data_IF_529749927001
#
_entry.id   IF_529749927001
#
_cell.length_a   1.000
_cell.length_b   1.000
_cell.length_c   1.000
_cell.angle_alpha   90.00
_cell.angle_beta   90.00
_cell.angle_gamma   90.00
#
_symmetry.space_group_name_H-M   'P 1'
#
loop_
_entity.id
_entity.type
_entity.pdbx_description
1 polymer ?
#
# COMPACT_ATOMS: atom_id res chain seq x y z
N UNK A 1 30.57 -70.57 -21.69
CA UNK A 1 29.12 -70.57 -20.72
C UNK A 1 28.93 -70.29 -19.53
N UNK A 2 28.87 -69.02 -19.60
CA UNK A 2 28.43 -68.43 -18.26
C UNK A 2 28.12 -66.88 -18.60
N UNK A 3 26.26 -66.22 -19.12
CA UNK A 3 25.83 -65.23 -19.09
C UNK A 3 25.62 -64.86 -17.52
N UNK A 4 25.95 -63.62 -16.78
CA UNK A 4 25.70 -63.02 -15.46
C UNK A 4 24.83 -61.63 -16.43
N UNK A 5 23.39 -62.11 -16.03
CA UNK A 5 22.26 -61.09 -16.46
C UNK A 5 22.09 -60.43 -14.68
N UNK A 6 22.72 -58.45 -15.38
CA UNK A 6 22.72 -57.97 -13.84
C UNK A 6 20.85 -57.39 -14.12
N UNK A 7 19.98 -57.68 -13.31
CA UNK A 7 18.80 -57.09 -13.02
C UNK A 7 18.78 -55.92 -12.48
N UNK A 8 18.60 -54.43 -13.34
CA UNK A 8 18.66 -53.60 -13.07
C UNK A 8 16.92 -53.08 -13.10
N UNK A 9 16.61 -52.89 -11.63
CA UNK A 9 15.16 -52.56 -10.91
C UNK A 9 15.24 -50.99 -11.48
N UNK A 10 14.14 -50.51 -12.22
CA UNK A 10 14.03 -49.56 -12.33
C UNK A 10 12.60 -49.22 -11.32
N UNK A 11 12.94 -48.22 -10.59
CA UNK A 11 12.21 -47.65 -9.57
C UNK A 11 11.21 -46.48 -10.35
N UNK A 12 10.07 -46.73 -11.10
CA UNK A 12 9.56 -45.53 -10.98
C UNK A 12 9.18 -44.48 -10.40
N UNK A 13 9.42 -43.40 -10.05
CA UNK A 13 8.98 -42.11 -9.55
C UNK A 13 8.10 -41.39 -10.33
N UNK A 14 6.95 -42.11 -9.48
CA UNK A 14 4.98 -40.95 -10.00
C UNK A 14 5.56 -39.83 -9.37
N UNK A 15 5.68 -38.54 -10.52
CA UNK A 15 5.12 -37.52 -10.34
C UNK A 15 3.86 -37.20 -10.21
N UNK A 16 3.38 -36.61 -9.25
CA UNK A 16 1.82 -36.62 -9.11
C UNK A 16 2.04 -34.91 -9.76
N UNK A 17 1.13 -34.95 -10.72
CA UNK A 17 0.78 -33.52 -11.31
C UNK A 17 -0.07 -33.28 -10.64
N UNK A 18 -0.07 -32.74 -9.76
CA UNK A 18 -1.48 -31.72 -9.16
C UNK A 18 -2.01 -31.02 -9.99
N UNK A 19 -3.15 -31.13 -10.45
CA UNK A 19 -3.92 -30.56 -11.84
C UNK A 19 -4.20 -28.95 -10.50
N UNK A 20 -4.16 -27.95 -11.63
CA UNK A 20 -4.45 -26.16 -11.10
C UNK A 20 -6.19 -27.21 -10.80
N UNK A 21 -6.58 -26.55 -9.43
CA UNK A 21 -8.32 -26.78 -9.75
C UNK A 21 -8.44 -25.16 -9.63
N UNK A 22 -9.07 -24.42 -10.81
CA UNK A 22 -9.71 -23.19 -10.94
C UNK A 22 -10.91 -23.20 -9.74
N UNK A 23 -10.50 -22.08 -8.72
CA UNK A 23 -11.78 -21.98 -8.39
C UNK A 23 -13.23 -21.33 -8.94
N UNK A 24 -14.08 -22.38 -8.92
CA UNK A 24 -15.35 -22.13 -9.36
C UNK A 24 -16.33 -21.17 -8.68
N UNK A 25 -16.77 -19.53 -9.21
CA UNK A 25 -17.40 -18.56 -8.64
C UNK A 25 -18.63 -18.76 -9.20
N UNK A 26 -19.90 -18.53 -8.36
CA UNK A 26 -21.20 -18.32 -8.37
C UNK A 26 -21.59 -17.14 -8.07
N UNK A 27 -22.87 -16.31 -8.86
CA UNK A 27 -23.23 -15.43 -8.26
C UNK A 27 -24.70 -15.70 -8.51
N UNK A 28 -25.78 -15.25 -7.71
CA UNK A 28 -27.10 -15.59 -7.55
C UNK A 28 -27.69 -14.49 -7.09
N UNK A 29 -28.47 -13.34 -7.65
CA UNK A 29 -29.67 -12.84 -7.00
C UNK A 29 -30.65 -13.43 -6.37
N UNK A 30 -30.78 -13.42 -5.39
CA UNK A 30 -32.17 -14.10 -4.64
C UNK A 30 -33.51 -12.90 -4.41
N UNK A 31 -32.45 -11.53 -4.15
CA UNK A 31 -33.60 -10.33 -4.30
C UNK A 31 -34.30 -9.78 -5.24
N UNK A 32 -34.39 -10.54 -6.89
CA UNK A 32 -34.34 -9.89 -7.93
C UNK A 32 -36.03 -8.51 -7.90
N UNK A 33 -36.65 -9.15 -7.18
CA UNK A 33 -38.04 -8.01 -6.62
C UNK A 33 -37.87 -6.66 -6.05
N UNK A 34 -36.77 -6.34 -5.26
CA UNK A 34 -36.58 -5.66 -4.20
C UNK A 34 -35.46 -4.64 -5.26
N UNK A 35 -35.96 -2.89 -4.84
CA UNK A 35 -35.22 -1.88 -5.37
C UNK A 35 -33.54 -2.34 -5.16
N UNK A 36 -33.00 -2.58 -4.41
CA UNK A 36 -31.48 -3.32 -4.17
C UNK A 36 -31.18 -4.55 -4.75
N UNK A 37 -31.83 -5.47 -5.34
CA UNK A 37 -31.56 -6.46 -5.99
C UNK A 37 -31.62 -5.81 -8.10
N UNK A 38 -32.71 -5.02 -8.22
CA UNK A 38 -33.00 -4.44 -8.99
C UNK A 38 -31.71 -3.48 -9.52
N UNK A 39 -31.34 -3.04 -8.65
CA UNK A 39 -30.42 -2.10 -8.41
C UNK A 39 -28.66 -3.21 -9.40
N UNK A 40 -28.61 -4.18 -8.34
CA UNK A 40 -27.28 -5.02 -8.72
C UNK A 40 -27.30 -5.61 -10.40
N UNK A 41 -28.58 -5.72 -10.56
CA UNK A 41 -28.78 -6.37 -11.72
C UNK A 41 -28.62 -5.26 -12.61
N UNK A 42 -28.83 -4.14 -12.65
CA UNK A 42 -28.66 -3.38 -13.51
C UNK A 42 -27.74 -2.81 -13.58
N UNK A 43 -26.37 -2.39 -12.47
CA UNK A 43 -25.37 -1.42 -12.40
C UNK A 43 -23.73 -2.52 -12.12
N UNK A 44 -24.48 -3.81 -11.19
CA UNK A 44 -23.30 -4.84 -11.34
C UNK A 44 -23.63 -5.80 -12.48
N UNK A 45 -24.49 -6.45 -11.89
CA UNK A 45 -24.62 -7.77 -12.91
C UNK A 45 -23.98 -9.31 -12.76
N UNK A 46 -24.57 -10.24 -13.04
CA UNK A 46 -23.43 -11.59 -12.00
C UNK A 46 -22.47 -12.25 -12.79
N UNK A 47 -21.98 -11.74 -14.11
CA UNK A 47 -20.55 -11.54 -14.94
C UNK A 47 -19.61 -10.96 -14.36
N UNK A 48 -20.11 -9.29 -14.09
CA UNK A 48 -19.00 -8.65 -13.37
C UNK A 48 -18.83 -8.73 -12.26
N UNK A 49 -19.83 -9.19 -11.27
CA UNK A 49 -19.65 -9.82 -9.77
C UNK A 49 -18.20 -11.19 -9.87
N UNK A 50 -18.49 -12.10 -10.67
CA UNK A 50 -17.84 -13.36 -10.82
C UNK A 50 -16.40 -12.69 -11.44
N UNK A 51 -16.40 -12.15 -11.78
CA UNK A 51 -14.98 -11.57 -12.86
C UNK A 51 -13.85 -10.36 -11.49
N UNK A 52 -14.96 -9.57 -10.60
CA UNK A 52 -14.33 -9.25 -9.12
C UNK A 52 -14.17 -9.98 -8.60
N UNK A 53 -14.78 -10.90 -8.24
CA UNK A 53 -14.24 -12.12 -7.42
C UNK A 53 -13.07 -12.86 -7.61
N UNK A 54 -13.04 -13.49 -8.54
CA UNK A 54 -11.53 -13.88 -9.19
C UNK A 54 -10.36 -12.61 -9.04
N UNK A 55 -10.61 -11.77 -9.56
CA UNK A 55 -9.82 -10.53 -9.30
C UNK A 55 -9.12 -10.27 -8.02
N UNK A 56 -10.31 -10.13 -7.14
CA UNK A 56 -9.86 -10.17 -5.03
C UNK A 56 -8.89 -11.15 -4.99
N UNK A 57 -9.40 -12.65 -5.25
CA UNK A 57 -8.82 -13.83 -5.21
C UNK A 57 -7.25 -13.88 -5.42
N UNK A 58 -7.20 -13.46 -6.81
CA UNK A 58 -5.61 -12.88 -7.36
C UNK A 58 -5.07 -12.02 -6.52
N UNK A 59 -6.04 -10.83 -5.94
CA UNK A 59 -5.37 -9.75 -5.59
C UNK A 59 -4.82 -10.20 -3.75
N UNK A 60 -5.88 -11.32 -3.44
CA UNK A 60 -5.77 -11.89 -2.10
C UNK A 60 -4.16 -12.62 -1.98
N UNK A 61 -4.87 -13.75 -3.07
CA UNK A 61 -2.89 -14.81 -2.98
C UNK A 61 -1.37 -13.81 -3.12
N UNK A 62 -1.71 -12.66 -3.70
CA UNK A 62 -0.86 -12.10 -3.83
C UNK A 62 0.08 -11.12 -2.89
N UNK A 63 -1.06 -10.53 -1.83
CA UNK A 63 -1.24 -9.91 -0.78
C UNK A 63 -0.53 -10.47 0.44
N UNK A 64 -0.89 -11.86 0.22
CA UNK A 64 -0.88 -12.61 1.45
C UNK A 64 0.76 -14.03 1.27
N UNK A 65 1.18 -13.53 -0.07
CA UNK A 65 2.27 -14.31 -0.83
C UNK A 65 1.77 -15.74 -0.30
N UNK A 66 0.34 -16.50 -1.15
CA UNK A 66 -0.02 -17.55 -0.99
C UNK A 66 0.46 -18.06 -2.51
N UNK A 67 1.86 -18.27 -3.02
CA UNK A 67 2.20 -18.78 -4.47
C UNK A 67 2.28 -20.03 -4.90
N UNK A 68 2.35 -20.78 -3.98
CA UNK A 68 2.00 -22.40 -3.94
C UNK A 68 0.33 -22.93 -3.36
N UNK A 69 0.20 -23.80 -4.34
CA UNK A 69 -1.06 -24.46 -3.80
C UNK A 69 -0.86 -25.18 -2.28
N UNK A 70 0.12 -25.30 -1.38
CA UNK A 70 0.27 -25.62 -0.31
C UNK A 70 -0.05 -24.74 0.67
N UNK A 71 0.41 -24.01 0.40
CA UNK A 71 0.12 -22.38 1.04
C UNK A 71 -1.42 -21.29 0.98
N UNK A 72 -2.11 -21.90 -0.18
CA UNK A 72 -3.59 -21.15 -0.25
C UNK A 72 -4.60 -22.34 0.81
N UNK A 73 -5.48 -22.18 0.93
CA UNK A 73 -6.90 -22.51 1.37
C UNK A 73 -7.28 -23.04 0.27
N UNK A 74 -7.38 -24.50 0.94
CA UNK A 74 -8.26 -25.53 -0.18
C UNK A 74 -9.39 -25.28 -0.67
N UNK A 75 -10.49 -24.48 -1.40
CA UNK A 75 -11.50 -23.65 -1.80
C UNK A 75 -12.30 -24.29 -3.03
N UNK A 76 -13.05 -25.19 -3.85
CA UNK A 76 -12.96 -25.47 -4.95
C UNK A 76 -14.31 -24.52 -5.16
N UNK A 77 -15.16 -23.99 -4.35
CA UNK A 77 -16.09 -23.14 -5.23
C UNK A 77 -16.42 -22.26 -4.31
N UNK A 78 -16.52 -20.55 -4.61
CA UNK A 78 -17.23 -19.38 -4.11
C UNK A 78 -18.50 -19.16 -4.58
N UNK A 79 -19.05 -18.57 -3.89
CA UNK A 79 -21.18 -18.55 -4.17
C UNK A 79 -21.23 -17.01 -3.20
N UNK A 80 -21.43 -16.35 -4.35
CA UNK A 80 -22.02 -14.96 -3.59
C UNK A 80 -23.94 -14.67 -3.75
N UNK A 81 -24.25 -14.59 -3.29
CA UNK A 81 -25.82 -14.07 -2.79
C UNK A 81 -26.05 -12.70 -2.42
N UNK A 82 -26.84 -12.19 -3.23
CA UNK A 82 -27.28 -11.26 -3.04
C UNK A 82 -28.87 -11.40 -2.37
N UNK A 83 -29.40 -11.02 -1.24
CA UNK A 83 -30.24 -11.34 -0.45
C UNK A 83 -31.45 -10.45 0.65
N UNK A 84 -32.04 -10.63 0.30
CA UNK A 84 -33.22 -9.59 1.53
C UNK A 84 -33.18 -9.97 2.77
N UNK A 85 -31.97 -8.74 2.67
CA UNK A 85 -31.48 -9.02 4.47
C UNK A 85 -31.32 -7.68 5.08
N UNK A 86 -31.35 -7.39 6.12
CA UNK A 86 -30.40 -6.40 6.69
C UNK A 86 -29.09 -6.73 6.91
N UNK A 87 -28.06 -5.34 7.04
CA UNK A 87 -26.66 -5.07 7.31
C UNK A 87 -26.25 -5.05 5.89
N UNK A 88 -24.57 -5.02 5.57
CA UNK A 88 -23.95 -5.00 4.32
C UNK A 88 -23.21 -6.28 3.71
N UNK A 89 -23.14 -7.26 4.29
CA UNK A 89 -22.53 -8.46 3.58
C UNK A 89 -21.82 -9.25 5.42
N UNK A 90 -21.58 -10.71 4.80
CA UNK A 90 -21.04 -11.18 6.12
C UNK A 90 -20.58 -12.76 4.91
N UNK A 91 -19.49 -13.29 4.91
CA UNK A 91 -18.83 -14.51 4.56
C UNK A 91 -18.90 -15.63 5.43
N UNK A 92 -19.37 -16.82 5.20
CA UNK A 92 -19.44 -18.05 6.08
C UNK A 92 -19.70 -19.25 4.80
N UNK A 93 -19.25 -20.31 5.31
CA UNK A 93 -18.67 -21.37 4.29
C UNK A 93 -18.75 -21.14 3.14
N UNK A 94 -17.56 -20.69 2.20
CA UNK A 94 -17.22 -20.13 1.22
C UNK A 94 -18.64 -19.85 0.53
N UNK A 95 -19.38 -19.23 1.00
CA UNK A 95 -20.68 -17.83 0.80
C UNK A 95 -20.48 -17.08 0.89
N UNK A 96 -20.72 -15.90 0.48
CA UNK A 96 -20.91 -13.92 0.41
C UNK A 96 -22.50 -13.99 0.04
N UNK A 97 -22.67 -13.49 1.27
CA UNK A 97 -24.36 -12.68 1.41
C UNK A 97 -24.02 -11.45 1.36
N UNK A 98 -24.34 -11.01 0.41
CA UNK A 98 -24.51 -9.12 0.62
C UNK A 98 -25.64 -8.82 0.59
N UNK A 99 -26.52 -7.77 1.62
CA UNK A 99 -27.70 -6.99 1.69
C UNK A 99 -28.28 -6.10 0.73
N UNK A 100 -29.18 -6.57 0.26
CA UNK A 100 -30.13 -5.75 -0.88
C UNK A 100 -30.36 -4.19 -0.60
N UNK A 101 -30.71 -4.13 0.55
CA UNK A 101 -31.00 -2.65 1.58
C UNK A 101 -29.46 -2.05 0.99
N UNK A 102 -28.57 -2.46 1.21
CA UNK A 102 -27.00 -1.50 1.63
C UNK A 102 -26.86 -1.57 0.07
N UNK A 103 -27.27 -1.98 -0.90
CA UNK A 103 -26.74 -1.78 -2.62
C UNK A 103 -27.98 -0.63 -3.36
N UNK A 104 -28.92 -0.58 -2.44
CA UNK A 104 -29.92 -0.25 -2.75
C UNK A 104 -29.33 1.69 -1.80
N UNK A 105 -28.96 1.12 -0.99
CA UNK A 105 -28.49 2.21 0.05
C UNK A 105 -27.19 2.85 -0.69
N UNK A 106 -26.09 2.23 -1.64
CA UNK A 106 -24.48 3.24 -1.99
C UNK A 106 -25.44 4.76 -2.46
N UNK A 107 -24.96 5.80 -2.29
CA UNK A 107 -24.93 7.40 -2.71
C UNK A 107 -24.03 7.45 -4.02
N UNK A 108 -22.66 6.41 -3.32
CA UNK A 108 -21.73 7.17 -4.26
C UNK A 108 -21.75 6.17 -5.54
N UNK A 109 -20.05 6.39 -6.22
CA UNK A 109 -19.76 4.81 -7.16
C UNK A 109 -20.28 3.21 -6.56
N UNK A 110 -21.46 2.83 -7.20
CA UNK A 110 -21.42 1.56 -6.47
C UNK A 110 -20.55 0.64 -6.94
N UNK A 111 -19.81 0.21 -8.37
CA UNK A 111 -18.53 -0.16 -8.48
C UNK A 111 -17.81 0.09 -7.44
N UNK A 112 -17.07 1.20 -6.76
CA UNK A 112 -16.38 1.41 -5.82
C UNK A 112 -16.73 0.87 -4.49
N UNK A 113 -17.64 0.88 -4.06
CA UNK A 113 -18.48 0.98 -2.45
C UNK A 113 -18.28 -0.58 -2.60
N UNK A 114 -19.00 -1.18 -3.47
CA UNK A 114 -19.35 -2.78 -3.65
C UNK A 114 -18.14 -3.61 -3.57
N UNK A 115 -17.41 -3.05 -4.40
CA UNK A 115 -15.99 -3.72 -4.54
C UNK A 115 -15.59 -3.63 -3.68
N UNK A 116 -15.10 -2.53 -2.40
CA UNK A 116 -14.60 -2.56 -1.38
C UNK A 116 -15.09 -3.56 -0.18
N UNK A 117 -16.51 -4.00 -0.17
CA UNK A 117 -17.21 -4.86 0.39
C UNK A 117 -16.45 -6.19 0.48
N UNK A 118 -17.21 -6.14 -1.12
CA UNK A 118 -15.85 -7.61 -1.85
C UNK A 118 -15.06 -8.01 -1.46
N UNK A 119 -13.90 -7.19 -1.71
CA UNK A 119 -12.60 -7.40 -1.08
C UNK A 119 -12.82 -8.12 0.25
N UNK A 120 -13.31 -7.09 1.31
CA UNK A 120 -13.50 -7.90 2.66
C UNK A 120 -13.86 -9.16 2.72
N UNK A 121 -14.79 -9.21 2.16
CA UNK A 121 -15.87 -10.66 2.39
C UNK A 121 -14.99 -11.76 1.68
N UNK A 122 -14.28 -11.81 0.85
CA UNK A 122 -13.52 -12.40 -0.23
C UNK A 122 -12.11 -12.70 0.88
N UNK A 123 -11.57 -12.09 1.37
CA UNK A 123 -10.56 -11.86 2.32
C UNK A 123 -10.99 -12.73 3.76
N UNK A 124 -12.07 -12.87 4.16
CA UNK A 124 -12.80 -14.22 5.03
C UNK A 124 -12.47 -15.16 4.71
N UNK A 125 -13.03 -15.48 3.17
CA UNK A 125 -13.23 -17.13 2.57
C UNK A 125 -11.32 -17.26 2.45
N UNK A 126 -10.21 -16.25 2.61
CA UNK A 126 -8.94 -16.91 2.06
C UNK A 126 -8.14 -16.76 3.10
N UNK A 127 -8.20 -15.83 3.89
CA UNK A 127 -7.66 -15.84 4.99
C UNK A 127 -7.49 -17.04 6.00
N UNK A 128 -6.51 -17.19 6.92
CA UNK A 128 -6.50 -18.22 8.31
C UNK A 128 -6.97 -17.60 9.22
N UNK A 129 -7.45 -18.07 9.91
CA UNK A 129 -8.46 -17.36 11.46
C UNK A 129 -8.09 -18.61 12.63
N UNK A 130 -7.34 -19.55 12.58
CA UNK A 130 -6.75 -20.54 13.21
C UNK A 130 -8.04 -21.78 13.30
N UNK A 131 -7.42 -22.55 13.95
CA UNK A 131 -9.02 -23.49 14.75
C UNK A 131 -9.54 -23.21 15.33
N UNK A 132 -10.79 -24.46 15.79
CA UNK A 132 -12.14 -24.22 16.62
C UNK A 132 -11.31 -24.23 17.73
N UNK A 133 -11.20 -22.93 19.28
CA UNK A 133 -11.05 -23.36 19.88
C UNK A 133 -9.65 -22.69 20.44
N UNK A 134 -8.81 -21.96 19.04
CA UNK A 134 -7.91 -21.52 19.37
C UNK A 134 -7.43 -20.31 17.97
N UNK A 135 -8.52 -20.11 17.83
CA UNK A 135 -8.86 -18.76 16.67
C UNK A 135 -8.50 -17.49 17.11
N UNK A 136 -8.19 -16.65 16.24
CA UNK A 136 -7.58 -14.85 16.24
C UNK A 136 -8.74 -14.38 16.94
N UNK A 137 -8.28 -13.39 17.31
CA UNK A 137 -9.69 -12.26 18.15
C UNK A 137 -10.11 -11.86 16.82
N UNK A 138 -11.66 -11.83 16.94
CA UNK A 138 -12.61 -10.85 16.03
C UNK A 138 -11.87 -9.74 15.65
N UNK A 139 -11.33 -9.19 15.92
CA UNK A 139 -11.00 -7.69 15.70
C UNK A 139 -9.91 -7.65 14.84
N UNK A 140 -8.89 -8.99 14.87
CA UNK A 140 -8.15 -9.22 14.05
C UNK A 140 -8.48 -9.44 12.95
N UNK A 141 -8.98 -10.74 12.63
CA UNK A 141 -9.96 -11.40 11.82
C UNK A 141 -10.49 -10.10 10.73
N UNK A 142 -11.95 -9.19 11.23
CA UNK A 142 -11.91 -8.41 10.32
C UNK A 142 -11.24 -7.15 9.89
N UNK A 143 -10.03 -7.40 11.21
CA UNK A 143 -8.98 -6.06 10.53
C UNK A 143 -8.00 -6.54 9.52
N UNK A 144 -7.88 -7.77 9.07
CA UNK A 144 -7.20 -7.90 8.50
C UNK A 144 -7.88 -8.17 6.75
N UNK A 145 -9.67 -8.03 6.63
CA UNK A 145 -10.16 -8.34 5.35
C UNK A 145 -9.75 -6.41 5.21
N UNK A 146 -10.08 -5.55 6.41
CA UNK A 146 -10.28 -4.35 6.03
C UNK A 146 -9.00 -3.96 5.74
N UNK A 147 -7.74 -4.75 5.87
CA UNK A 147 -6.00 -4.27 5.70
C UNK A 147 -6.17 -4.34 4.12
N UNK A 148 -6.65 -5.60 3.54
CA UNK A 148 -6.58 -5.98 1.88
C UNK A 148 -7.45 -5.06 1.53
N UNK A 149 -8.80 -4.34 1.95
CA UNK A 149 -9.61 -3.58 1.16
C UNK A 149 -8.99 -2.35 1.32
N UNK A 150 -7.85 -1.89 2.35
CA UNK A 150 -7.05 -0.93 2.37
C UNK A 150 -5.90 -0.46 1.28
N UNK A 151 -5.13 -1.93 1.20
CA UNK A 151 -4.20 -2.15 -0.11
C UNK A 151 -5.04 -2.36 -1.34
N UNK A 152 -6.31 -2.68 -1.81
CA UNK A 152 -7.03 -2.26 -2.52
C UNK A 152 -7.03 -1.08 -3.23
N UNK A 153 -7.06 -0.11 -2.34
CA UNK A 153 -7.64 1.49 -2.62
C UNK A 153 -9.00 1.55 -2.62
N UNK A 154 -9.47 0.60 -1.53
CA UNK A 154 -11.08 0.44 -1.66
C UNK A 154 -11.19 1.06 0.27
N UNK A 155 -10.14 1.89 0.86
CA UNK A 155 -10.98 2.46 2.46
C UNK A 155 -11.62 3.88 1.89
N UNK A 156 -12.72 3.68 2.51
CA UNK A 156 -13.77 4.79 2.49
C UNK A 156 -13.40 5.79 3.34
N UNK A 157 -13.62 6.99 2.74
CA UNK A 157 -13.38 8.34 3.76
C UNK A 157 -13.87 8.47 4.56
N UNK A 158 -15.02 7.75 5.51
CA UNK A 158 -15.40 7.79 6.58
C UNK A 158 -14.70 6.67 8.03
N UNK A 159 -13.67 5.87 6.96
CA UNK A 159 -12.97 5.27 8.27
C UNK A 159 -12.08 6.30 9.45
N UNK A 160 -11.66 5.74 10.13
CA UNK A 160 -11.14 6.50 11.30
C UNK A 160 -9.65 6.76 11.14
N UNK A 161 -8.95 7.47 11.48
CA UNK A 161 -8.02 8.15 11.11
C UNK A 161 -6.26 6.95 11.68
N UNK A 162 -5.76 6.95 10.93
CA UNK A 162 -3.98 6.37 11.55
C UNK A 162 -4.32 6.55 13.08
N UNK A 163 -4.01 6.59 14.20
CA UNK A 163 -4.18 6.51 15.46
C UNK A 163 -5.15 6.44 16.32
N UNK A 164 -6.15 6.66 15.81
CA UNK A 164 -7.74 6.34 16.32
C UNK A 164 -7.66 4.82 17.13
N UNK A 165 -8.72 4.80 17.35
CA UNK A 165 -9.11 3.63 18.07
C UNK A 165 -8.75 3.61 19.78
N UNK A 166 -8.99 2.16 20.96
CA UNK A 166 -8.32 1.81 22.04
C UNK A 166 -7.61 0.99 22.23
N UNK A 167 -7.69 -0.14 21.18
CA UNK A 167 -7.11 -0.80 20.92
C UNK A 167 -6.84 -1.86 19.83
N UNK A 168 -5.58 -2.64 19.81
CA UNK A 168 -4.96 -3.32 18.82
C UNK A 168 -5.96 -3.68 17.79
N UNK A 169 -6.98 -5.00 18.69
CA UNK A 169 -7.71 -5.82 17.53
C UNK A 169 -9.37 -5.48 18.12
N UNK A 170 -9.31 -4.31 17.74
CA UNK A 170 -10.84 -3.48 17.67
C UNK A 170 -11.70 -3.75 16.56
N UNK A 171 -10.84 -4.32 15.95
CA UNK A 171 -11.68 -4.72 14.46
C UNK A 171 -11.83 -3.89 13.11
N UNK A 172 -12.15 -4.09 11.81
CA UNK A 172 -12.08 -3.24 10.83
C UNK A 172 -10.88 -2.17 10.27
N UNK A 173 -11.82 -1.18 10.06
CA UNK A 173 -10.53 0.44 9.80
C UNK A 173 -9.01 0.49 11.52
N UNK A 174 -9.91 0.57 12.66
CA UNK A 174 -8.98 0.54 13.05
C UNK A 174 -7.92 -0.59 13.56
N UNK A 175 -7.95 -1.68 13.18
CA UNK A 175 -7.01 -2.56 13.26
C UNK A 175 -6.28 -2.58 11.95
N UNK A 176 -6.87 -2.66 10.85
CA UNK A 176 -6.57 -2.40 9.39
C UNK A 176 -5.05 -1.35 9.69
N UNK A 177 -5.27 -0.23 10.30
CA UNK A 177 -4.56 0.87 10.36
C UNK A 177 -3.20 0.63 10.98
N UNK A 178 -3.75 -0.09 12.29
CA UNK A 178 -2.32 -0.73 12.81
C UNK A 178 -1.68 -1.82 12.18
N UNK A 179 -2.17 -2.77 11.33
CA UNK A 179 -1.63 -3.94 10.43
C UNK A 179 -0.69 -2.95 9.50
N UNK A 180 -1.40 -2.17 8.71
CA UNK A 180 -0.50 -1.14 7.88
C UNK A 180 0.47 -0.89 8.56
N UNK A 181 0.83 0.00 9.70
CA UNK A 181 1.47 0.23 10.24
C UNK A 181 2.77 -0.83 10.49
N UNK A 182 2.17 -2.02 11.17
CA UNK A 182 3.22 -3.01 11.32
C UNK A 182 4.15 -3.78 9.86
N UNK A 183 2.64 -3.76 8.92
CA UNK A 183 3.42 -4.15 7.59
C UNK A 183 4.38 -2.96 6.82
N UNK A 184 4.27 -1.95 7.04
CA UNK A 184 5.79 -0.78 7.12
C UNK A 184 6.80 -0.81 7.68
N UNK A 185 6.53 -0.92 8.72
CA UNK A 185 8.03 -1.85 9.71
C UNK A 185 8.65 -2.86 9.37
N UNK A 186 7.75 -3.78 8.33
CA UNK A 186 8.24 -5.20 8.02
C UNK A 186 7.51 -5.29 6.95
N UNK A 187 8.03 -5.50 5.70
CA UNK A 187 7.00 -6.00 4.60
C UNK A 187 6.94 -7.23 4.33
N UNK A 188 5.34 -7.79 4.36
CA UNK A 188 4.83 -9.28 4.26
C UNK A 188 4.55 -9.37 5.42
N UNK A 189 4.54 -8.38 6.49
CA UNK A 189 4.48 -8.73 7.76
C UNK A 189 2.84 -9.61 7.98
N UNK A 190 1.65 -8.87 7.40
CA UNK A 190 0.21 -9.57 7.42
C UNK A 190 0.65 -10.83 6.88
N UNK A 191 0.92 -11.38 5.32
CA UNK A 191 1.21 -12.00 5.18
C UNK A 191 2.00 -13.22 5.76
N UNK A 192 2.99 -13.21 6.54
CA UNK A 192 3.73 -13.90 7.23
C UNK A 192 2.68 -14.39 8.83
N UNK A 193 2.16 -13.45 9.00
CA UNK A 193 0.96 -13.43 10.07
C UNK A 193 -0.18 -14.34 9.99
N UNK A 194 -0.63 -13.88 8.48
CA UNK A 194 -1.56 -14.99 8.19
C UNK A 194 -1.32 -16.26 8.07
N UNK A 195 0.06 -16.28 7.07
CA UNK A 195 0.76 -17.83 7.06
C UNK A 195 0.38 -18.66 8.69
N UNK A 196 1.07 -17.95 9.59
CA UNK A 196 1.33 -18.38 11.06
C UNK A 196 -0.07 -18.63 11.50
N UNK A 197 -1.25 -18.03 11.19
CA UNK A 197 -2.55 -18.47 11.65
C UNK A 197 -3.28 -19.87 11.65
N UNK A 198 -2.42 -20.50 10.17
CA UNK A 198 -3.05 -21.76 9.82
C UNK A 198 -4.14 -22.15 10.59
N UNK A 199 -3.18 -22.66 11.56
CA UNK A 199 -3.68 -23.66 12.47
C UNK A 199 -4.19 -23.25 14.43
N UNK A 200 -3.31 -21.74 14.54
CA UNK A 200 -3.51 -21.29 15.55
C UNK A 200 -3.29 -20.21 15.78
N UNK A 201 -4.49 -19.13 16.28
CA UNK A 201 -3.56 -17.97 16.87
C UNK A 201 -2.49 -17.79 18.44
N UNK A 202 -1.52 -16.70 18.44
CA UNK A 202 -0.97 -16.57 19.62
C UNK A 202 -0.41 -14.82 19.26
N UNK A 203 -0.17 -14.23 20.02
CA UNK A 203 0.52 -12.91 20.29
C UNK A 203 1.50 -12.88 20.21
N UNK A 204 2.49 -13.98 20.70
CA UNK A 204 3.50 -14.07 20.39
C UNK A 204 4.18 -13.94 18.76
N UNK A 205 2.83 -13.98 17.97
CA UNK A 205 3.44 -14.15 16.38
C UNK A 205 3.89 -12.80 16.26
N UNK A 206 3.54 -11.43 16.94
CA UNK A 206 3.90 -9.90 16.64
C UNK A 206 5.95 -10.01 17.00
N UNK A 207 6.20 -10.59 18.39
CA UNK A 207 7.38 -11.20 18.98
C UNK A 207 8.33 -11.32 17.75
N UNK A 208 8.03 -12.84 16.89
CA UNK A 208 8.22 -13.73 16.54
C UNK A 208 8.71 -12.97 15.07
N UNK A 209 7.86 -12.19 15.01
CA UNK A 209 7.37 -11.43 13.16
C UNK A 209 8.48 -10.01 13.15
N UNK A 210 8.26 -8.98 14.55
CA UNK A 210 8.73 -7.90 14.87
C UNK A 210 9.50 -7.07 15.70
N UNK A 211 9.87 -8.66 16.88
CA UNK A 211 11.04 -8.47 17.78
C UNK A 211 10.26 -7.85 19.23
N UNK A 212 8.55 -7.62 19.06
CA UNK A 212 8.43 -6.63 20.03
C UNK A 212 6.83 -7.35 20.19
N UNK A 213 6.11 -7.00 21.33
CA UNK A 213 5.07 -7.67 22.00
C UNK A 213 4.00 -6.40 21.12
N UNK A 214 2.84 -6.90 20.78
CA UNK A 214 1.44 -6.66 20.25
C UNK A 214 1.04 -5.10 21.12
N UNK A 215 1.27 -5.01 22.41
CA UNK A 215 1.49 -4.41 22.75
C UNK A 215 2.20 -3.11 22.80
N UNK A 216 3.35 -3.78 23.08
CA UNK A 216 4.53 -2.52 22.69
C UNK A 216 4.20 -1.48 21.30
N UNK A 217 4.03 -2.81 20.36
CA UNK A 217 3.70 -2.17 19.06
C UNK A 217 2.54 -1.11 18.67
N UNK A 218 1.21 -1.42 19.57
CA UNK A 218 0.35 -0.47 19.73
C UNK A 218 0.41 0.83 20.15
N UNK A 219 1.19 0.56 21.13
CA UNK A 219 2.02 2.20 21.82
C UNK A 219 2.84 3.05 21.14
N UNK A 220 4.12 2.13 20.70
CA UNK A 220 4.15 2.70 19.30
C UNK A 220 3.64 3.37 18.54
N UNK A 221 2.95 3.02 18.23
CA UNK A 221 1.81 3.14 16.83
C UNK A 221 0.83 4.32 17.19
N UNK A 222 0.57 4.15 18.73
CA UNK A 222 -0.23 5.58 19.15
C UNK A 222 0.30 6.55 19.32
N UNK A 223 1.75 6.22 19.53
CA UNK A 223 2.78 7.41 19.67
C UNK A 223 3.02 7.96 18.70
N UNK A 224 3.58 6.93 17.59
CA UNK A 224 3.62 7.79 16.08
C UNK A 224 3.17 8.95 15.69
N UNK A 225 1.39 8.39 16.16
CA UNK A 225 -0.08 9.37 15.18
C UNK A 225 0.23 10.81 16.56
N UNK A 226 0.43 10.15 17.79
CA UNK A 226 0.27 11.22 19.18
C UNK A 226 1.27 12.68 19.20
N UNK A 227 2.30 12.23 18.69
CA UNK A 227 3.75 12.87 18.20
C UNK A 227 3.55 14.02 17.11
N UNK A 228 2.58 14.39 17.02
CA UNK A 228 2.24 15.71 15.71
C UNK A 228 2.25 17.00 16.34
N UNK A 229 2.06 16.89 17.48
CA UNK A 229 2.29 18.38 18.60
C UNK A 229 3.19 19.47 18.52
N UNK A 230 3.63 19.38 17.16
CA UNK A 230 3.67 20.63 16.40
C UNK A 230 3.30 20.30 15.08
N UNK A 231 1.94 20.78 14.79
CA UNK A 231 1.34 20.89 14.05
C UNK A 231 1.47 21.75 13.05
N UNK A 232 1.99 21.15 11.76
CA UNK A 232 2.34 22.19 10.95
C UNK A 232 1.45 22.51 10.30
N UNK A 233 1.41 23.90 9.84
CA UNK A 233 0.17 24.54 9.49
C UNK A 233 -0.13 24.32 8.01
N UNK A 234 -0.49 23.92 7.91
CA UNK A 234 -0.83 23.79 5.78
C UNK A 234 -1.94 24.87 5.19
N UNK A 235 -1.43 25.68 4.69
CA UNK A 235 -2.03 26.67 3.70
C UNK A 235 -1.79 26.02 2.25
N UNK A 236 -3.48 26.32 1.36
CA UNK A 236 -3.47 26.41 0.10
C UNK A 236 -3.76 27.26 -0.25
N UNK A 237 -3.63 27.92 -1.61
CA UNK A 237 -4.02 29.22 -1.97
C UNK A 237 -3.95 28.65 -3.62
N UNK A 238 -5.04 28.96 -4.12
CA UNK A 238 -5.27 28.65 -6.26
C UNK A 238 -5.35 30.43 -6.55
N UNK A 239 -3.89 30.53 -6.93
CA UNK A 239 -3.47 31.86 -7.34
C UNK A 239 -3.63 32.07 -8.89
N UNK A 240 -4.07 30.81 -9.21
CA UNK A 240 -4.36 30.91 -10.85
C UNK A 240 -6.00 30.23 -10.95
N UNK A 241 -6.67 30.91 -10.35
CA UNK A 241 -8.13 30.30 -10.77
C UNK A 241 -9.18 30.85 -11.40
N UNK A 242 -8.08 32.00 -12.40
CA UNK A 242 -8.60 32.32 -14.48
C UNK A 242 -8.63 31.70 -14.66
N UNK A 243 -7.20 30.64 -14.59
CA UNK A 243 -6.99 29.48 -15.68
C UNK A 243 -7.49 28.76 -15.90
N UNK A 244 -7.79 27.72 -17.30
CA UNK A 244 -8.37 26.49 -16.96
C UNK A 244 -7.93 25.47 -15.82
N UNK A 245 -6.85 25.32 -15.72
CA UNK A 245 -5.62 24.41 -14.66
C UNK A 245 -6.37 25.03 -13.67
N UNK A 246 -6.59 26.18 -12.85
CA UNK A 246 -6.58 26.49 -11.51
C UNK A 246 -8.39 26.33 -11.43
N UNK A 247 -9.23 26.54 -12.37
CA UNK A 247 -10.46 25.99 -12.32
C UNK A 247 -10.37 24.80 -12.34
N UNK A 248 -9.64 23.60 -13.03
CA UNK A 248 -10.09 22.11 -12.47
C UNK A 248 -9.16 21.88 -11.32
N UNK A 249 -8.56 22.28 -10.84
CA UNK A 249 -8.08 21.96 -9.51
C UNK A 249 -8.86 22.27 -8.60
N UNK A 250 -9.44 23.43 -8.69
CA UNK A 250 -10.94 23.44 -7.70
C UNK A 250 -12.12 22.35 -8.01
N UNK A 251 -12.13 22.18 -9.09
CA UNK A 251 -13.43 21.21 -9.09
C UNK A 251 -12.93 19.93 -8.97
N UNK A 252 -11.82 19.31 -9.43
CA UNK A 252 -11.25 18.21 -8.92
C UNK A 252 -10.60 17.53 -7.80
N UNK A 253 -10.12 18.44 -7.32
CA UNK A 253 -8.95 18.48 -5.99
C UNK A 253 -9.28 19.23 -4.92
N UNK A 254 -9.32 20.49 -4.90
CA UNK A 254 -9.85 21.22 -4.16
C UNK A 254 -8.67 21.77 -2.95
N UNK A 255 -9.01 22.93 -1.90
CA UNK A 255 -7.58 23.18 -0.76
C UNK A 255 -7.91 22.08 0.54
N UNK A 256 -9.38 21.35 0.81
CA UNK A 256 -9.12 20.62 1.87
C UNK A 256 -8.45 19.10 1.29
N UNK A 257 -8.40 18.75 0.41
CA UNK A 257 -8.03 17.35 0.21
C UNK A 257 -6.66 17.52 -0.27
N UNK A 258 -6.27 19.18 -0.30
CA UNK A 258 -4.90 19.16 -0.58
C UNK A 258 -4.37 19.34 0.85
N UNK A 259 -4.61 19.91 2.02
CA UNK A 259 -4.16 20.31 2.95
C UNK A 259 -4.25 18.93 4.22
N UNK A 260 -5.39 18.16 3.33
CA UNK A 260 -5.36 16.61 4.37
C UNK A 260 -3.82 15.75 3.64
N UNK A 261 -3.87 15.54 1.81
CA UNK A 261 -2.55 15.38 1.72
C UNK A 261 -1.55 15.32 2.04
N UNK A 262 -1.24 17.22 2.36
CA UNK A 262 0.00 17.70 3.01
C UNK A 262 0.48 17.11 4.36
N UNK A 263 -0.56 16.95 5.26
CA UNK A 263 -0.69 16.43 6.17
C UNK A 263 -0.40 14.86 6.54
N UNK A 264 -1.19 14.25 5.35
CA UNK A 264 -0.95 12.47 5.23
C UNK A 264 0.49 12.33 4.79
N UNK A 265 0.78 13.05 3.61
CA UNK A 265 2.26 13.30 2.77
C UNK A 265 3.68 13.23 4.19
N UNK A 266 3.64 14.21 5.08
CA UNK A 266 4.64 14.64 5.87
C UNK A 266 4.33 13.62 6.94
N UNK A 267 3.29 12.85 7.53
CA UNK A 267 3.34 11.64 8.00
C UNK A 267 4.19 10.55 7.83
N UNK A 268 3.63 10.15 6.24
CA UNK A 268 4.42 8.86 5.40
C UNK A 268 5.71 9.54 5.18
N UNK A 269 6.33 10.77 5.34
CA UNK A 269 7.70 11.49 4.90
C UNK A 269 8.55 10.81 6.26
N UNK A 270 7.90 11.58 7.50
CA UNK A 270 8.44 11.02 8.95
C UNK A 270 8.39 9.43 8.91
N UNK A 271 7.45 8.94 8.87
CA UNK A 271 8.12 7.45 8.67
C UNK A 271 8.61 6.63 7.42
N UNK A 272 8.67 6.97 6.56
CA UNK A 272 9.68 6.48 5.64
C UNK A 272 10.86 6.69 6.01
N UNK A 273 11.37 8.07 6.68
CA UNK A 273 12.87 8.26 6.81
C UNK A 273 13.07 8.22 8.30
N UNK A 274 12.31 7.59 8.94
CA UNK A 274 12.80 7.45 10.36
C UNK A 274 13.12 8.06 11.16
N UNK A 275 11.80 9.49 11.25
CA UNK A 275 12.22 11.22 11.87
C UNK A 275 11.13 10.52 12.88
N UNK A 276 11.02 9.73 13.82
CA UNK A 276 10.17 9.61 14.82
C UNK A 276 9.71 11.11 16.34
N UNK A 277 10.96 11.30 16.35
CA UNK A 277 11.49 12.35 17.27
C UNK A 277 11.87 13.96 17.02
N UNK A 278 11.25 14.64 17.21
CA UNK A 278 11.40 16.11 16.86
C UNK A 278 13.04 16.93 16.85
N UNK A 279 13.97 15.94 17.29
CA UNK A 279 15.30 16.23 16.81
C UNK A 279 15.84 15.53 15.71
N UNK A 280 15.29 14.67 15.26
CA UNK A 280 15.51 13.82 14.06
C UNK A 280 14.89 15.06 12.92
N UNK A 281 13.62 15.01 13.19
CA UNK A 281 13.06 16.15 12.13
C UNK A 281 14.12 17.88 11.53
N UNK A 282 13.29 18.17 10.99
CA UNK A 282 13.35 19.79 9.99
C UNK A 282 12.34 20.20 11.38
N UNK A 283 12.80 21.11 11.84
CA UNK A 283 12.04 22.41 12.23
C UNK A 283 11.12 23.43 11.42
N UNK A 284 9.82 22.82 10.89
CA UNK A 284 9.17 24.09 9.72
C UNK A 284 7.80 23.78 10.74
N UNK A 285 7.30 24.68 10.75
CA UNK A 285 5.91 25.37 11.63
C UNK A 285 5.04 25.22 10.76
N UNK A 286 5.46 25.69 9.17
CA UNK A 286 4.24 25.65 7.87
C UNK A 286 3.93 25.42 7.09
N UNK A 287 3.69 24.54 6.04
CA UNK A 287 3.96 24.43 4.76
C UNK A 287 2.91 25.16 3.77
N UNK A 288 2.95 26.14 2.79
CA UNK A 288 2.30 26.83 1.68
C UNK A 288 2.58 25.94 0.56
N UNK A 289 1.03 25.42 -0.17
CA UNK A 289 1.06 25.39 -1.04
C UNK A 289 0.17 26.13 -2.28
N UNK A 290 0.79 26.59 -3.47
CA UNK A 290 0.61 27.28 -4.56
C UNK A 290 -0.01 26.60 -5.51
N UNK A 291 -1.43 27.18 -6.21
CA UNK A 291 -1.23 26.48 -7.60
C UNK A 291 -1.33 27.83 -8.88
N UNK A 292 -0.40 27.90 -8.81
CA UNK A 292 0.43 28.85 -9.90
C UNK A 292 0.13 28.84 -11.49
N UNK A 293 0.19 29.72 -12.30
CA UNK A 293 0.10 29.93 -13.12
C UNK A 293 1.14 30.18 -13.75
N UNK A 294 2.46 28.91 -14.04
CA UNK A 294 3.61 28.32 -14.28
C UNK A 294 3.76 27.28 -15.37
N UNK A 295 4.78 26.93 -15.79
CA UNK A 295 5.05 26.23 -17.28
C UNK A 295 6.47 25.69 -17.02
N UNK A 296 6.85 24.20 -17.55
CA UNK A 296 7.88 23.78 -17.38
C UNK A 296 8.40 22.54 -16.81
N UNK A 297 7.42 22.39 -15.56
CA UNK A 297 7.41 21.70 -14.22
C UNK A 297 5.79 21.48 -13.62
N UNK A 298 5.80 20.05 -13.33
CA UNK A 298 4.21 19.79 -12.92
C UNK A 298 4.48 20.83 -11.58
N UNK A 299 5.74 20.65 -10.78
CA UNK A 299 5.57 21.26 -9.20
C UNK A 299 6.95 21.58 -9.03
N UNK A 300 7.63 22.40 -8.01
CA UNK A 300 8.90 22.03 -7.30
C UNK A 300 8.31 23.20 -5.95
N UNK A 301 9.36 22.79 -4.90
CA UNK A 301 9.52 22.88 -3.67
C UNK A 301 10.72 24.10 -3.36
N UNK A 302 10.30 25.58 -2.18
CA UNK A 302 11.32 26.16 -1.99
C UNK A 302 11.06 26.79 -0.49
N UNK A 303 11.73 26.87 0.18
CA UNK A 303 11.43 27.66 1.21
C UNK A 303 9.93 27.55 2.56
N UNK A 304 10.05 25.96 2.22
CA UNK A 304 8.63 25.67 2.96
C UNK A 304 7.17 25.96 2.12
N UNK A 305 7.65 26.49 0.48
CA UNK A 305 6.83 26.34 -0.19
C UNK A 305 6.63 25.51 -1.66
N UNK A 306 5.57 24.89 -1.68
CA UNK A 306 5.01 24.50 -2.68
C UNK A 306 4.41 25.04 -4.10
N UNK A 307 5.25 25.09 -5.19
CA UNK A 307 4.17 25.60 -6.28
C UNK A 307 3.89 24.83 -7.18
N UNK A 308 2.71 24.18 -7.64
CA UNK A 308 1.94 23.62 -8.79
C UNK A 308 2.05 24.22 -9.60
N UNK A 309 2.05 23.62 -10.50
CA UNK A 309 1.29 24.02 -12.42
C UNK A 309 -0.03 23.92 -12.28
N UNK A 310 -0.49 25.19 -12.33
CA UNK A 310 -2.50 25.10 -13.17
C UNK A 310 -1.91 24.70 -14.52
N UNK A 311 -1.02 24.91 -15.49
CA UNK A 311 -1.11 24.40 -16.43
C UNK A 311 -0.65 22.67 -16.89
N UNK A 312 0.06 22.18 -15.84
CA UNK A 312 0.06 20.96 -15.62
C UNK A 312 -1.04 19.80 -15.35
N UNK A 313 -1.86 20.65 -14.03
CA UNK A 313 -3.23 20.18 -13.77
C UNK A 313 -3.92 20.34 -14.76
N UNK A 314 -3.99 21.18 -15.76
CA UNK A 314 -5.30 22.07 -17.16
C UNK A 314 -4.91 20.94 -17.99
N UNK A 315 -3.52 20.52 -17.96
CA UNK A 315 -3.26 19.74 -19.71
C UNK A 315 -3.04 17.97 -18.97
N UNK A 316 -3.62 17.85 -17.51
CA UNK A 316 -3.06 16.22 -17.64
C UNK A 316 -4.40 15.02 -18.35
N UNK A 317 -4.02 14.35 -18.96
CA UNK A 317 -4.99 13.45 -19.17
C UNK A 317 -5.41 12.03 -18.58
N UNK A 318 -5.01 11.78 -17.31
CA UNK A 318 -5.08 10.38 -16.36
C UNK A 318 -5.64 10.73 -15.10
N UNK A 319 -5.64 10.01 -14.50
CA UNK A 319 -6.17 10.38 -13.19
C UNK A 319 -5.61 11.15 -12.48
N UNK A 320 -6.12 12.70 -12.43
CA UNK A 320 -5.81 13.63 -12.09
C UNK A 320 -5.46 13.94 -10.27
N UNK A 321 -6.21 13.02 -9.95
CA UNK A 321 -5.57 12.90 -8.14
C UNK A 321 -4.56 12.35 -7.82
N UNK A 322 -4.95 11.15 -8.73
CA UNK A 322 -3.75 10.16 -8.29
C UNK A 322 -2.46 10.54 -8.35
N UNK A 323 -2.37 11.57 -9.45
CA UNK A 323 -1.27 12.35 -9.89
C UNK A 323 -0.78 13.44 -9.05
N UNK A 324 -1.67 13.92 -9.20
CA UNK A 324 -1.48 15.34 -7.64
C UNK A 324 -1.10 15.00 -6.82
N UNK A 325 -1.67 13.57 -5.87
CA UNK A 325 -1.33 13.36 -4.94
C UNK A 325 0.50 13.25 -5.03
N UNK A 326 0.82 12.02 -6.06
CA UNK A 326 2.18 11.72 -6.09
C UNK A 326 3.07 12.75 -6.41
N UNK A 327 2.86 13.49 -7.05
CA UNK A 327 3.76 14.94 -7.57
C UNK A 327 3.98 15.29 -5.98
N UNK A 328 2.96 15.72 -5.20
CA UNK A 328 2.23 16.10 -3.97
C UNK A 328 3.47 15.52 -2.86
N UNK A 329 3.55 14.47 -2.71
CA UNK A 329 4.62 13.37 -2.14
C UNK A 329 5.63 13.55 -2.49
N UNK A 330 6.18 13.84 -3.33
CA UNK A 330 7.42 14.03 -4.35
C UNK A 330 7.80 15.72 -3.51
N UNK A 331 7.42 16.37 -3.67
CA UNK A 331 7.74 17.96 -3.40
C UNK A 331 7.52 17.91 -1.93
N UNK A 332 6.80 17.32 -0.99
CA UNK A 332 7.14 17.44 0.60
C UNK A 332 8.11 16.93 0.86
N UNK A 333 8.22 15.55 0.20
CA UNK A 333 9.76 15.48 0.59
C UNK A 333 11.22 16.34 0.44
N UNK A 334 11.04 16.75 -0.34
CA UNK A 334 12.22 18.45 -0.48
C UNK A 334 11.86 18.53 0.61
N UNK A 335 10.70 19.44 1.33
CA UNK A 335 10.86 20.04 2.58
C UNK A 335 11.52 19.43 3.84
N UNK A 336 11.24 18.39 3.83
CA UNK A 336 11.73 16.95 5.22
C UNK A 336 12.85 16.78 4.91
N UNK A 337 13.46 16.35 3.92
CA UNK A 337 14.68 15.39 3.80
C UNK A 337 15.51 16.50 3.77
N UNK A 338 16.99 16.04 4.31
CA UNK A 338 17.97 16.69 4.30
C UNK A 338 18.93 16.78 2.94
N UNK A 339 19.61 17.89 2.69
CA UNK A 339 20.38 17.99 1.37
C UNK A 339 21.58 17.92 1.61
N UNK A 340 22.54 17.28 2.91
CA UNK A 340 23.78 17.28 3.01
C UNK A 340 24.76 18.46 3.18
N UNK A 341 24.00 19.81 3.89
CA UNK A 341 24.82 21.15 3.48
C UNK A 341 24.75 21.85 2.41
N UNK A 342 23.67 20.94 0.98
CA UNK A 342 23.96 21.50 -0.09
C UNK A 342 24.99 20.95 -1.15
N UNK A 343 25.87 19.87 -0.54
CA UNK A 343 26.81 18.58 -1.36
C UNK A 343 25.89 17.54 -1.67
N UNK A 344 24.72 17.25 -1.35
CA UNK A 344 24.12 15.79 -1.89
C UNK A 344 23.62 16.37 -3.40
N UNK A 345 24.19 15.72 -4.66
CA UNK A 345 24.01 15.89 -5.47
C UNK A 345 22.25 16.07 -5.94
N UNK A 346 21.97 16.64 -6.97
CA UNK A 346 20.31 16.90 -7.48
C UNK A 346 20.05 15.64 -7.99
N UNK A 347 20.50 14.86 -8.14
CA UNK A 347 20.25 13.33 -8.63
C UNK A 347 20.26 12.49 -7.67
N UNK A 348 20.71 12.53 -6.18
CA UNK A 348 20.43 11.96 -5.27
C UNK A 348 18.53 12.37 -4.28
N UNK A 349 19.22 13.57 -4.61
CA UNK A 349 17.88 14.40 -3.54
C UNK A 349 16.16 14.38 -4.73
N UNK A 350 16.40 14.31 -5.87
CA UNK A 350 15.27 13.82 -6.47
C UNK A 350 15.26 12.38 -6.63
N UNK A 351 16.00 11.67 -6.48
CA UNK A 351 15.71 10.25 -5.90
C UNK A 351 15.17 9.59 -4.99
N UNK A 352 15.83 10.67 -3.74
CA UNK A 352 14.63 10.38 -2.32
C UNK A 352 13.52 10.57 -2.74
N UNK A 353 12.75 11.92 -3.14
CA UNK A 353 11.84 12.39 -3.40
C UNK A 353 10.90 10.94 -3.90
N UNK A 354 11.51 10.55 -5.04
CA UNK A 354 10.63 9.69 -5.86
C UNK A 354 10.71 8.36 -5.24
N UNK A 355 11.42 8.01 -4.56
CA UNK A 355 11.32 6.79 -3.53
C UNK A 355 10.58 6.81 -2.50
N UNK A 356 10.18 8.01 -1.94
CA UNK A 356 8.79 8.18 -1.06
C UNK A 356 7.71 8.20 -1.78
N UNK A 357 7.65 9.00 -3.03
CA UNK A 357 6.73 8.67 -3.90
C UNK A 357 6.39 7.22 -4.31
N UNK A 358 7.68 5.86 -4.75
CA UNK A 358 7.51 5.15 -5.16
C UNK A 358 6.94 3.98 -3.79
N UNK A 359 7.51 4.49 -2.81
CA UNK A 359 6.63 3.65 -1.35
C UNK A 359 5.44 4.17 -0.61
N UNK A 360 4.74 5.12 -1.14
CA UNK A 360 3.24 5.57 -1.19
C UNK A 360 2.56 5.00 -2.30
N UNK A 361 3.01 4.31 -3.24
CA UNK A 361 2.27 3.43 -4.07
C UNK A 361 1.88 4.76 -5.16
N UNK A 362 2.78 5.49 -5.64
CA UNK A 362 2.71 6.50 -6.06
C UNK A 362 3.01 6.71 -7.41
N UNK A 363 3.85 5.70 -7.94
CA UNK A 363 4.52 5.73 -8.92
C UNK A 363 3.34 5.42 -10.57
N UNK A 364 3.94 6.71 -11.47
CA UNK A 364 3.01 6.81 -12.91
C UNK A 364 3.43 5.35 -13.49
N UNK A 365 2.88 4.96 -14.39
CA UNK A 365 3.11 3.47 -15.18
C UNK A 365 4.17 3.79 -15.98
N UNK A 366 4.83 4.94 -16.80
CA UNK A 366 5.32 5.24 -17.46
C UNK A 366 6.82 5.18 -16.87
N UNK A 367 7.01 5.17 -15.65
CA UNK A 367 8.35 5.11 -15.51
C UNK A 367 9.30 3.64 -15.00
N UNK A 368 10.36 4.23 -15.48
CA UNK A 368 11.44 2.94 -15.59
C UNK A 368 11.42 1.92 -14.66
N UNK A 369 11.63 1.15 -15.18
CA UNK A 369 11.21 -0.50 -14.61
C UNK A 369 12.68 -1.00 -13.55
N UNK A 370 13.01 -1.78 -12.93
CA UNK A 370 14.36 -1.96 -11.87
C UNK A 370 14.76 -2.57 -13.09
N UNK A 371 15.98 -1.85 -12.73
CA UNK A 371 17.44 -2.06 -13.45
C UNK A 371 17.61 -1.04 -14.98
N UNK A 372 16.91 -0.42 -15.35
CA UNK A 372 16.91 1.00 -16.02
C UNK A 372 17.22 1.88 -15.56
N UNK A 373 17.78 2.85 -16.77
CA UNK A 373 18.64 4.25 -16.26
C UNK A 373 20.35 3.98 -16.37
N UNK A 374 21.31 4.71 -16.41
CA UNK A 374 22.66 4.78 -16.81
C UNK A 374 23.46 4.82 -15.64
N UNK A 375 23.10 5.45 -14.99
CA UNK A 375 23.67 5.70 -12.97
C UNK A 375 22.70 5.49 -12.35
N UNK A 376 23.50 5.96 -11.07
CA UNK A 376 22.42 5.66 -10.04
C UNK A 376 22.30 7.01 -9.37
N UNK A 377 22.87 8.14 -9.96
CA UNK A 377 22.32 9.26 -9.70
C UNK A 377 21.58 10.22 -10.72
N UNK A 378 21.01 9.53 -11.38
CA UNK A 378 20.22 10.00 -13.00
C UNK A 378 19.47 10.95 -12.26
N UNK A 379 19.01 10.54 -10.93
CA UNK A 379 17.74 11.74 -10.62
C UNK A 379 16.15 10.68 -10.55
N UNK A 380 15.14 11.18 -10.46
CA UNK A 380 13.43 10.65 -10.20
C UNK A 380 13.46 8.89 -10.22
N UNK A 381 13.05 8.70 -10.97
CA UNK A 381 12.92 6.87 -10.85
C UNK A 381 13.89 6.32 -11.05
N UNK A 382 14.52 6.55 -11.77
CA UNK A 382 15.76 6.03 -12.15
C UNK A 382 16.52 5.51 -10.48
N UNK A 383 17.01 6.90 -9.50
CA UNK A 383 17.48 7.32 -8.78
C UNK A 383 16.46 6.33 -7.37
N UNK A 384 15.34 6.34 -7.66
CA UNK A 384 14.19 5.92 -6.72
C UNK A 384 14.25 4.40 -6.79
N UNK A 385 14.33 3.74 -7.80
CA UNK A 385 14.40 2.13 -7.70
C UNK A 385 15.81 1.56 -7.31
N UNK A 386 16.89 2.27 -7.70
CA UNK A 386 17.76 2.05 -7.19
C UNK A 386 18.45 2.28 -5.52
N UNK A 387 17.31 3.40 -5.10
CA UNK A 387 17.42 3.19 -3.72
C UNK A 387 16.30 2.06 -3.14
N UNK A 388 15.19 1.82 -3.86
CA UNK A 388 14.34 0.78 -3.06
C UNK A 388 15.56 -0.43 -3.64
N UNK A 389 15.73 -1.20 -4.26
CA UNK A 389 17.24 -1.69 -3.70
C UNK A 389 18.14 -2.19 -3.17
N UNK A 390 18.99 -0.94 -2.48
CA UNK A 390 19.15 -0.82 -1.39
C UNK A 390 18.46 -0.75 0.11
N UNK A 391 17.67 -0.29 -0.34
CA UNK A 391 16.41 -0.57 1.21
C UNK A 391 16.23 -1.89 1.48
N UNK A 392 16.30 -2.60 0.27
CA UNK A 392 15.86 -4.37 0.67
C UNK A 392 17.41 -5.16 1.33
N UNK A 393 18.24 -4.50 0.68
CA UNK A 393 19.31 -5.19 1.21
C UNK A 393 19.66 -5.05 2.80
N UNK A 394 19.10 -3.89 2.96
CA UNK A 394 19.24 -2.96 4.61
C UNK A 394 17.95 -2.06 5.04
N UNK A 395 17.06 -2.77 5.37
CA UNK A 395 15.69 -2.17 5.23
C UNK A 395 16.29 -0.59 6.39
N UNK A 396 15.64 0.34 6.09
CA UNK A 396 16.00 1.69 6.56
C UNK A 396 17.39 2.75 5.72
N UNK A 397 18.03 1.85 4.53
CA UNK A 397 19.09 2.51 4.45
C UNK A 397 18.82 3.90 3.47
N UNK A 398 17.58 4.08 3.55
CA UNK A 398 16.87 5.78 2.40
C UNK A 398 17.16 6.57 3.68
N UNK A 399 16.57 5.85 4.99
CA UNK A 399 16.45 7.00 6.06
C UNK A 399 17.26 6.87 7.18
N UNK A 400 18.50 6.43 7.22
CA UNK A 400 19.90 6.34 7.60
C UNK A 400 20.93 7.17 6.69
N UNK A 401 20.79 6.79 5.37
CA UNK A 401 21.16 7.83 4.27
C UNK A 401 20.54 9.08 4.56
N UNK A 402 19.21 9.61 4.76
CA UNK A 402 19.57 11.10 4.60
C UNK A 402 19.24 11.97 6.23
N UNK A 403 19.48 10.56 7.38
CA UNK A 403 19.77 11.29 8.46
C UNK A 403 21.26 11.67 8.42
N UNK A 404 22.36 10.67 7.86
CA UNK A 404 23.61 11.40 7.66
C UNK A 404 23.73 12.45 7.31
N UNK A 405 23.06 12.97 6.23
CA UNK A 405 23.12 13.85 5.55
C UNK A 405 22.43 15.12 5.76
N UNK A 406 22.41 15.38 6.84
CA UNK A 406 21.98 16.42 8.20
C UNK A 406 22.62 17.56 8.15
N UNK A 407 24.44 17.34 8.08
CA UNK A 407 25.65 18.00 8.11
C UNK A 407 26.29 18.12 7.13
N UNK A 408 26.24 17.67 5.98
CA UNK A 408 27.26 16.90 4.67
C UNK A 408 26.57 15.56 4.26
N UNK A 409 27.41 15.75 3.10
CA UNK A 409 27.42 14.26 2.14
C UNK A 409 28.62 13.80 1.41
N UNK A 410 29.01 12.68 1.67
CA UNK A 410 29.98 12.02 1.12
C UNK A 410 29.73 10.46 0.51
N UNK A 411 29.64 10.06 -0.72
CA UNK A 411 29.89 8.55 -1.11
C UNK A 411 29.88 7.40 -0.39
N UNK A 412 30.73 7.73 0.64
CA UNK A 412 31.36 7.04 1.79
C UNK A 412 30.78 6.63 2.99
N UNK A 413 29.05 7.06 2.84
CA UNK A 413 27.83 6.97 3.53
C UNK A 413 27.50 5.66 3.26
N UNK A 414 27.85 5.37 1.58
CA UNK A 414 26.92 4.09 1.22
C UNK A 414 27.87 2.83 1.93
N UNK A 415 29.75 2.68 1.62
CA UNK A 415 29.94 2.05 2.61
C UNK A 415 29.52 1.66 3.98
N UNK A 416 29.73 2.43 4.71
CA UNK A 416 29.28 3.06 6.42
C UNK A 416 28.08 1.89 6.26
N UNK A 417 27.01 1.83 5.32
CA UNK A 417 25.87 1.67 5.92
C UNK A 417 25.86 -0.09 5.17
N UNK A 418 26.33 0.43 3.85
CA UNK A 418 26.00 -1.62 3.07
C UNK A 418 27.30 -2.29 2.77
N UNK A 419 28.52 -1.78 3.17
CA UNK A 419 29.62 -2.28 3.25
C UNK A 419 30.50 -1.97 1.81
N UNK A 420 29.54 -1.46 1.12
CA UNK A 420 29.88 -1.59 -0.26
C UNK A 420 30.25 0.18 -0.92
N UNK A 421 31.05 0.38 -2.24
CA UNK A 421 30.82 1.72 -2.60
C UNK A 421 29.58 1.66 -3.43
N UNK A 422 29.37 2.79 -3.59
CA UNK A 422 27.63 3.20 -4.60
C UNK A 422 28.00 2.43 -6.21
N UNK A 423 29.06 2.51 -6.24
CA UNK A 423 29.50 1.92 -7.95
C UNK A 423 29.52 0.65 -7.84
N UNK A 424 30.02 -0.16 -6.71
CA UNK A 424 29.90 -1.48 -6.76
C UNK A 424 28.16 -2.09 -6.47
N UNK A 425 27.39 -1.14 -5.76
CA UNK A 425 26.12 -1.33 -5.19
C UNK A 425 25.27 -1.42 -6.67
N UNK A 426 25.35 0.05 -7.76
CA UNK A 426 25.01 0.26 -8.66
C UNK A 426 25.10 -1.14 -10.06
N UNK A 427 26.33 -1.40 -9.60
CA UNK A 427 26.65 -2.69 -10.64
C UNK A 427 26.49 -3.93 -10.20
N UNK A 428 25.90 -4.00 -8.95
CA UNK A 428 24.83 -5.38 -8.34
C UNK A 428 23.71 -5.33 -8.50
N UNK A 429 23.03 -4.33 -8.97
CA UNK A 429 21.75 -3.43 -9.09
C UNK A 429 21.35 -4.16 -10.64
N UNK A 430 22.51 -3.55 -11.33
CA UNK A 430 22.07 -3.98 -12.38
C UNK A 430 22.02 -5.44 -13.45
N UNK A 431 23.16 -6.07 -12.08
CA UNK A 431 22.99 -7.35 -12.27
C UNK A 431 22.25 -8.19 -11.98
N UNK A 432 21.29 -7.63 -10.81
CA UNK A 432 20.30 -8.19 -10.87
C UNK A 432 18.90 -8.41 -11.69
N UNK A 433 19.20 -7.00 -12.58
CA UNK A 433 17.75 -6.73 -13.38
C UNK A 433 18.17 -7.37 -15.39
N UNK A 434 19.20 -7.62 -14.78
CA UNK A 434 19.86 -7.96 -16.25
C UNK A 434 18.83 -9.11 -17.22
N UNK A 435 17.90 -9.69 -16.70
CA UNK A 435 17.36 -10.46 -17.14
C UNK A 435 15.88 -10.49 -17.47
#
# INVERSE_FOLDING_TARGET
MAYQSIFLCFALILTTLHSLQAVDYTVTNRAETTPGGIRFNNELGAEYTKQTMASASDFIWRLFQQATEADKKQVSQVSLFVDDMDGIAYASNNEIHVGDNYIEGIKADIKWDFNGVLYHEMTHIWQWDGSAGTKAPGGLIEGIADFVRLKANYAPPNWVKPGDGSKWDEGYSVTAWFLDYCNDLRNGFVAELNKKMRDTYSDSFFVELLGKSVDQLWSDYKANYRQSNQAVDYTVTNTAGSTAGGARFAAEIGEDYSKQMSSAATDFIWRVLQQPNAEDRKAVDKVSLFIDDIDGVAAYASNNEIHFSANYIGNYSGDLKREYTGVLYHEMTHIWQWYGNGQAQGGLTEGVADFVRLKANYAPSHWVQPGQGDRWDQGYDVTARFLDYCNDLRNGFVAELNKKMRDGYSDQYFVDLLGKTVDQLWSDYKAKYAQ
#
